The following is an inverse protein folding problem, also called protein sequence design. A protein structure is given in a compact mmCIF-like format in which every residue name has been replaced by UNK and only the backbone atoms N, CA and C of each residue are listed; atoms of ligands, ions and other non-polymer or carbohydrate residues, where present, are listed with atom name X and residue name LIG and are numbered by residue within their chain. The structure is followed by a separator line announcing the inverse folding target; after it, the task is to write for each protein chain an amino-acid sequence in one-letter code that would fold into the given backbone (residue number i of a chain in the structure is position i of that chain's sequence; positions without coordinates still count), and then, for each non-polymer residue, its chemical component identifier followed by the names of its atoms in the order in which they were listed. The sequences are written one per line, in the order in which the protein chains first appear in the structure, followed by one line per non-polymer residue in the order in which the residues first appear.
data_IF_024028497955
#
_entry.id   IF_024028497955
#
_cell.length_a   1.000
_cell.length_b   1.000
_cell.length_c   1.000
_cell.angle_alpha   90.00
_cell.angle_beta   90.00
_cell.angle_gamma   90.00
#
_symmetry.space_group_name_H-M   'P 1'
#
loop_
_entity.id
_entity.type
_entity.pdbx_description
1 polymer ?
#
# COMPACT_ATOMS: atom_id res chain seq x y z
N UNK A 1 -10.38 2.72 24.02
CA UNK A 1 -10.57 3.52 22.32
C UNK A 1 -11.26 3.65 21.67
N UNK A 2 -11.31 1.70 20.66
CA UNK A 2 -11.94 1.32 19.96
C UNK A 2 -13.43 1.58 20.04
N UNK A 3 -14.10 1.51 21.13
CA UNK A 3 -15.39 1.56 21.89
C UNK A 3 -16.18 3.23 21.56
N UNK A 4 -15.00 4.09 21.74
CA UNK A 4 -14.85 5.19 21.45
C UNK A 4 -14.95 6.31 20.21
N UNK A 5 -14.61 5.42 18.82
CA UNK A 5 -14.83 5.59 17.81
C UNK A 5 -15.53 4.98 17.20
N UNK A 6 -16.94 4.32 17.76
CA UNK A 6 -17.86 3.67 17.10
C UNK A 6 -18.84 4.31 16.51
N UNK A 7 -19.15 5.49 17.47
CA UNK A 7 -20.66 6.35 16.60
C UNK A 7 -19.93 7.30 15.93
N UNK A 8 -18.65 7.56 15.82
CA UNK A 8 -18.39 8.54 14.86
C UNK A 8 -18.17 8.18 13.58
N UNK A 9 -17.27 6.68 13.23
CA UNK A 9 -17.53 5.82 12.04
C UNK A 9 -18.63 5.95 11.76
N UNK A 10 -19.66 5.27 12.59
CA UNK A 10 -21.42 5.25 12.46
C UNK A 10 -21.86 6.24 11.57
N UNK A 11 -22.09 7.34 12.18
CA UNK A 11 -22.10 8.93 11.43
C UNK A 11 -21.49 8.97 10.16
N UNK A 12 -20.24 8.89 10.25
CA UNK A 12 -19.79 9.32 8.75
C UNK A 12 -19.97 7.77 7.84
N UNK A 13 -20.10 6.97 8.08
CA UNK A 13 -20.97 5.80 7.12
C UNK A 13 -22.28 5.86 6.93
N UNK A 14 -23.08 6.45 7.47
CA UNK A 14 -24.34 6.61 6.84
C UNK A 14 -24.37 8.33 6.17
N UNK A 15 -23.44 9.09 6.33
CA UNK A 15 -23.42 10.79 5.62
C UNK A 15 -22.59 10.06 4.42
N UNK A 16 -21.63 9.18 4.47
CA UNK A 16 -20.96 8.84 2.90
C UNK A 16 -20.28 7.39 3.04
N UNK A 17 -21.86 6.90 2.01
CA UNK A 17 -21.98 5.15 2.21
C UNK A 17 -21.11 5.17 1.12
N UNK A 18 -20.54 6.06 0.29
CA UNK A 18 -19.54 5.47 -0.88
C UNK A 18 -17.97 5.69 -0.65
N UNK A 19 -17.92 5.64 1.04
CA UNK A 19 -16.47 5.52 0.93
C UNK A 19 -16.18 4.34 2.09
N UNK A 20 -15.83 3.50 1.99
CA UNK A 20 -14.52 2.61 2.80
C UNK A 20 -14.18 3.12 4.00
N UNK A 21 -15.06 2.77 5.39
CA UNK A 21 -13.71 3.17 6.58
C UNK A 21 -14.11 2.08 7.16
N UNK A 22 -12.10 1.87 7.69
CA UNK A 22 -11.75 0.42 8.68
C UNK A 22 -11.16 1.10 9.82
N UNK A 23 -11.74 0.88 10.95
CA UNK A 23 -11.16 1.24 12.09
C UNK A 23 -10.36 -0.31 12.87
N UNK A 24 -8.83 -0.36 13.11
CA UNK A 24 -8.25 -1.05 13.64
C UNK A 24 -7.60 -0.82 14.75
N UNK A 25 -8.37 -0.51 16.00
CA UNK A 25 -7.29 0.28 17.12
C UNK A 25 -7.52 1.70 17.20
N UNK A 26 -6.20 1.77 17.44
CA UNK A 26 -5.85 3.58 16.77
C UNK A 26 -5.78 4.08 15.43
N UNK A 27 -5.71 3.32 14.38
CA UNK A 27 -5.83 3.04 13.04
C UNK A 27 -7.01 3.20 12.37
N UNK A 28 -6.83 4.79 11.77
CA UNK A 28 -8.06 4.61 10.57
C UNK A 28 -7.73 4.93 9.31
N UNK A 29 -8.69 3.66 8.79
CA UNK A 29 -8.60 4.26 7.19
C UNK A 29 -9.32 4.45 6.71
N UNK A 30 -9.34 5.33 5.71
CA UNK A 30 -10.61 5.77 4.36
C UNK A 30 -10.17 5.73 3.27
N UNK A 31 -11.34 5.00 2.36
CA UNK A 31 -10.67 4.54 0.93
C UNK A 31 -11.71 4.81 0.22
N UNK A 32 -11.27 5.39 -1.11
CA UNK A 32 -12.83 5.61 -1.98
C UNK A 32 -12.21 6.84 -2.51
N UNK A 33 -12.69 7.53 -3.64
CA UNK A 33 -12.48 8.43 -4.33
C UNK A 33 -11.56 10.06 -3.70
N UNK A 34 -11.21 10.31 -4.68
CA UNK A 34 -10.16 11.88 -3.55
C UNK A 34 -11.28 12.49 -3.14
N UNK A 35 -12.36 13.02 -3.94
CA UNK A 35 -13.31 13.79 -3.44
C UNK A 35 -14.17 13.08 -2.11
N UNK A 36 -14.56 12.64 -2.75
CA UNK A 36 -15.28 11.72 -1.05
C UNK A 36 -14.65 11.10 0.24
N UNK A 37 -13.08 10.95 -0.03
CA UNK A 37 -12.25 10.38 1.02
C UNK A 37 -12.40 11.71 1.56
N UNK A 38 -11.75 12.89 0.68
CA UNK A 38 -11.93 14.57 1.55
C UNK A 38 -13.27 14.68 2.16
N UNK A 39 -14.53 14.23 1.83
CA UNK A 39 -15.32 15.30 2.80
C UNK A 39 -15.84 13.88 3.88
N UNK A 40 -15.91 12.86 3.39
CA UNK A 40 -15.61 11.88 5.04
C UNK A 40 -14.58 12.37 5.91
N UNK A 41 -12.96 12.75 5.51
CA UNK A 41 -12.38 13.11 6.69
C UNK A 41 -12.55 14.53 7.43
N UNK A 42 -13.50 15.61 5.96
CA UNK A 42 -13.78 16.69 7.00
C UNK A 42 -15.04 16.70 8.03
N UNK A 43 -15.55 15.70 7.79
CA UNK A 43 -16.96 14.69 8.50
C UNK A 43 -16.31 13.91 9.91
N UNK A 44 -15.45 13.44 9.43
CA UNK A 44 -15.05 12.40 11.01
C UNK A 44 -14.30 13.47 11.97
N UNK A 45 -13.43 14.10 11.18
CA UNK A 45 -12.08 14.71 12.29
C UNK A 45 -13.04 15.79 13.18
N UNK A 46 -13.96 15.89 13.15
CA UNK A 46 -15.40 16.93 14.25
C UNK A 46 -15.34 16.12 15.41
N UNK A 47 -16.07 14.42 14.52
CA UNK A 47 -16.83 13.81 15.71
C UNK A 47 -15.46 13.34 16.58
N UNK A 48 -14.65 12.65 16.08
CA UNK A 48 -13.09 12.35 16.97
C UNK A 48 -13.20 13.73 18.07
N UNK A 49 -13.12 14.64 17.38
CA UNK A 49 -12.58 15.95 18.55
C UNK A 49 -13.45 15.79 19.34
N UNK A 50 -14.80 15.82 19.18
CA UNK A 50 -15.78 15.57 20.02
C UNK A 50 -16.18 14.43 21.51
N UNK A 51 -15.57 13.45 20.27
CA UNK A 51 -15.23 12.26 21.34
C UNK A 51 -13.85 12.62 22.06
N UNK A 52 -13.08 13.60 22.28
CA UNK A 52 -12.04 13.64 22.99
C UNK A 52 -10.64 13.18 22.53
N UNK A 53 -10.52 12.63 21.00
CA UNK A 53 -9.83 11.81 20.46
C UNK A 53 -8.89 12.84 19.48
N UNK A 54 -7.29 12.71 19.72
CA UNK A 54 -6.83 13.88 18.73
C UNK A 54 -5.90 12.89 17.47
N UNK A 55 -6.52 13.59 16.34
CA UNK A 55 -5.60 13.15 15.27
C UNK A 55 -3.85 13.06 15.50
N UNK A 56 -3.28 11.84 14.83
CA UNK A 56 -2.01 12.14 15.33
C UNK A 56 -1.55 12.76 13.38
N UNK A 57 -1.69 13.99 12.71
CA UNK A 57 -1.90 14.56 11.53
C UNK A 57 -0.25 14.29 11.14
N UNK A 58 0.66 14.10 12.13
CA UNK A 58 2.32 13.87 11.76
C UNK A 58 2.03 12.32 10.92
N UNK A 59 1.58 11.43 11.56
CA UNK A 59 1.88 10.35 11.48
C UNK A 59 0.23 9.92 10.18
N UNK A 60 -0.85 10.35 10.01
CA UNK A 60 -1.53 10.63 8.65
C UNK A 60 -1.00 10.44 7.85
N UNK A 61 -1.07 9.33 6.91
CA UNK A 61 -0.96 9.32 5.26
C UNK A 61 -2.05 9.10 4.69
N UNK A 62 -1.85 10.10 3.42
CA UNK A 62 -3.02 10.24 2.34
C UNK A 62 -2.30 9.49 1.49
N UNK A 63 -2.37 8.43 0.53
CA UNK A 63 -1.89 7.77 -0.43
C UNK A 63 -2.99 8.17 -1.67
N UNK A 64 -2.79 8.67 -2.49
CA UNK A 64 -3.73 8.65 -3.42
C UNK A 64 -2.93 7.84 -5.01
N UNK A 65 -3.29 6.95 -5.87
CA UNK A 65 -2.66 6.14 -6.60
C UNK A 65 -2.46 6.56 -8.18
N UNK A 66 -3.55 7.66 -8.40
CA UNK A 66 -3.98 8.61 -9.43
C UNK A 66 -3.43 10.13 -9.80
N UNK A 67 -3.08 10.28 -7.93
CA UNK A 67 -2.83 11.88 -8.04
C UNK A 67 -1.54 12.21 -8.51
N UNK A 68 -1.57 13.61 -9.48
CA UNK A 68 -0.36 13.92 -9.50
C UNK A 68 0.97 14.52 -8.55
N UNK A 69 0.90 14.02 -7.45
CA UNK A 69 2.30 13.43 -7.10
C UNK A 69 1.65 12.27 -5.86
N UNK A 70 2.66 11.12 -6.58
CA UNK A 70 2.40 9.52 -5.25
C UNK A 70 3.22 10.13 -4.21
N UNK A 71 2.58 11.12 -3.11
CA UNK A 71 3.00 11.51 -1.63
C UNK A 71 2.91 9.71 -0.72
N UNK A 72 3.89 8.75 -1.52
CA UNK A 72 4.24 7.68 -0.32
C UNK A 72 4.84 8.92 0.04
N UNK A 73 4.49 8.42 1.52
CA UNK A 73 5.68 9.30 2.48
C UNK A 73 7.40 9.09 2.63
N UNK A 74 7.69 8.10 1.41
CA UNK A 74 9.27 8.05 1.14
C UNK A 74 9.05 8.96 0.42
N UNK A 75 8.34 9.59 -0.40
CA UNK A 75 9.14 11.10 -1.01
C UNK A 75 9.01 12.19 -0.33
N UNK A 76 8.83 12.04 0.62
CA UNK A 76 8.85 13.33 1.32
C UNK A 76 10.43 13.29 2.90
N UNK A 77 11.13 12.29 2.61
CA UNK A 77 12.04 11.77 3.19
C UNK A 77 13.16 11.76 2.01
N UNK A 78 13.25 11.37 1.03
CA UNK A 78 13.99 11.82 0.25
C UNK A 78 14.66 13.10 0.00
N UNK A 79 14.11 13.83 -0.34
CA UNK A 79 15.00 15.20 -0.58
C UNK A 79 15.60 16.14 0.60
N UNK A 80 15.28 15.09 1.86
CA UNK A 80 15.66 15.57 3.24
C UNK A 80 16.78 14.89 3.60
N UNK A 81 16.98 13.14 2.97
CA UNK A 81 18.16 12.75 3.11
C UNK A 81 19.28 13.34 2.36
N UNK A 82 19.18 13.58 1.01
CA UNK A 82 20.25 14.44 0.73
C UNK A 82 20.55 15.28 1.09
N UNK A 83 20.47 16.35 2.18
CA UNK A 83 21.21 17.13 2.67
C UNK A 83 21.91 16.88 3.74
N UNK A 84 21.86 15.43 4.49
CA UNK A 84 22.89 15.14 5.34
C UNK A 84 24.47 15.21 5.03
N UNK A 85 25.15 15.74 5.35
CA UNK A 85 26.85 15.74 5.43
C UNK A 85 27.25 14.38 5.49
N UNK A 86 26.54 13.14 5.55
CA UNK A 86 27.47 11.59 5.67
C UNK A 86 26.74 10.54 4.66
N UNK A 87 27.48 10.14 3.51
CA UNK A 87 26.65 9.22 3.02
C UNK A 87 26.61 8.15 3.19
N UNK A 88 27.20 7.73 4.13
CA UNK A 88 26.67 6.57 5.03
C UNK A 88 25.84 6.37 5.92
N UNK A 89 25.50 7.60 6.44
CA UNK A 89 24.18 7.91 7.12
C UNK A 89 23.05 7.84 6.42
N UNK A 90 23.33 8.71 5.24
CA UNK A 90 22.54 8.57 3.92
C UNK A 90 21.58 7.44 3.60
N UNK A 91 22.39 6.33 3.01
CA UNK A 91 22.33 5.07 3.05
C UNK A 91 21.95 4.55 3.91
N UNK A 92 21.98 4.38 5.26
CA UNK A 92 21.52 3.68 6.28
C UNK A 92 20.06 4.10 6.33
N UNK A 93 19.74 5.75 6.30
CA UNK A 93 18.17 5.84 6.70
C UNK A 93 17.58 6.11 4.93
N UNK A 94 18.17 5.53 4.15
CA UNK A 94 17.23 5.01 2.81
C UNK A 94 16.68 4.14 2.83
N UNK A 95 17.55 3.06 3.24
CA UNK A 95 17.32 1.74 3.40
C UNK A 95 16.71 1.27 4.77
N UNK A 96 16.81 1.87 5.88
CA UNK A 96 16.13 1.23 6.90
C UNK A 96 15.00 2.17 7.42
N UNK A 97 14.69 3.42 7.18
CA UNK A 97 13.46 4.45 7.22
C UNK A 97 12.91 4.46 5.97
N UNK A 98 13.09 4.62 5.04
CA UNK A 98 12.45 5.19 3.48
C UNK A 98 11.85 4.26 2.94
N UNK A 99 12.72 3.39 2.17
CA UNK A 99 12.91 1.80 1.59
C UNK A 99 11.42 1.03 2.22
N UNK A 100 11.55 0.26 3.90
CA UNK A 100 10.92 -0.48 4.38
C UNK A 100 9.22 -0.30 3.90
N UNK A 101 8.89 1.17 4.40
CA UNK A 101 7.55 1.84 4.04
C UNK A 101 6.79 1.72 2.91
N UNK A 102 7.53 1.54 1.60
CA UNK A 102 7.07 1.20 0.21
C UNK A 102 6.66 -0.49 0.65
N UNK A 103 8.05 -0.91 0.77
CA UNK A 103 8.45 -2.49 0.83
C UNK A 103 6.63 -2.37 1.68
N UNK A 104 6.43 -1.90 2.98
CA UNK A 104 5.14 -2.59 3.90
C UNK A 104 3.80 -2.72 2.97
N UNK A 105 3.87 -1.66 1.86
CA UNK A 105 2.41 -1.23 0.72
C UNK A 105 2.50 -2.20 -0.29
N UNK A 106 3.52 -2.15 -0.46
CA UNK A 106 3.56 -3.67 -1.55
C UNK A 106 2.92 -4.81 -1.13
N UNK A 107 2.89 -5.34 0.09
CA UNK A 107 2.05 -6.25 0.71
C UNK A 107 0.57 -6.15 0.52
N UNK A 108 0.07 -4.57 0.79
CA UNK A 108 -1.38 -4.36 1.70
C UNK A 108 -2.11 -3.89 0.15
N UNK A 109 -1.65 -2.96 -0.75
CA UNK A 109 -1.98 -2.53 -1.74
C UNK A 109 -2.03 -3.30 -3.14
N UNK A 110 -3.57 -3.34 -4.21
CA UNK A 110 -3.25 -4.45 -4.69
C UNK A 110 -2.24 -3.81 -6.04
N UNK A 111 -1.37 -4.59 -6.66
CA UNK A 111 -0.51 -4.28 -7.63
C UNK A 111 -0.91 -3.03 -8.92
N UNK A 112 -1.82 -3.33 -9.32
CA UNK A 112 -2.37 -2.33 -10.37
C UNK A 112 -2.54 -0.74 -10.32
N UNK A 113 -3.25 -1.16 -8.76
CA UNK A 113 -3.49 0.42 -7.77
C UNK A 113 -1.95 0.98 -7.17
N UNK A 114 -1.12 0.44 -6.84
CA UNK A 114 0.51 0.40 -6.67
C UNK A 114 1.67 1.04 -7.71
N UNK A 115 1.15 0.24 -8.56
CA UNK A 115 2.06 0.54 -9.73
C UNK A 115 2.54 1.76 -10.12
N UNK A 116 1.74 2.93 -9.89
CA UNK A 116 2.56 4.59 -10.44
C UNK A 116 3.24 4.88 -9.16
N UNK A 117 2.68 4.22 -7.91
CA UNK A 117 3.80 5.08 -6.79
C UNK A 117 4.88 4.57 -6.76
N UNK A 118 4.89 2.86 -7.05
CA UNK A 118 5.86 2.14 -7.26
C UNK A 118 6.91 2.74 -8.07
N UNK A 119 6.79 2.97 -9.24
CA UNK A 119 7.26 3.59 -10.55
C UNK A 119 8.15 4.60 -9.83
N UNK A 120 7.66 5.66 -9.27
CA UNK A 120 8.31 7.22 -8.37
C UNK A 120 8.82 6.92 -7.35
N UNK A 121 8.45 5.87 -6.31
CA UNK A 121 9.43 5.22 -5.44
C UNK A 121 10.41 4.77 -6.24
N UNK A 122 10.45 3.71 -7.15
CA UNK A 122 12.15 3.31 -7.56
C UNK A 122 12.43 4.60 -7.95
N UNK A 123 12.14 5.03 -9.16
CA UNK A 123 13.35 6.75 -9.75
C UNK A 123 13.23 7.16 -8.09
N UNK A 124 12.70 7.49 -6.97
CA UNK A 124 13.04 8.51 -6.04
C UNK A 124 14.60 7.74 -5.43
N UNK A 125 14.33 6.26 -5.39
CA UNK A 125 15.39 5.74 -4.57
C UNK A 125 16.92 6.10 -5.75
N UNK A 126 16.56 5.86 -6.45
CA UNK A 126 17.68 6.25 -7.94
C UNK A 126 18.18 7.14 -8.08
N UNK A 127 17.50 8.23 -7.70
CA UNK A 127 18.23 9.69 -8.09
C UNK A 127 18.43 10.18 -6.39
N UNK A 128 18.46 9.49 -5.29
CA UNK A 128 18.93 9.45 -3.95
C UNK A 128 20.09 8.82 -3.99
N UNK A 129 20.03 7.81 -4.62
CA UNK A 129 21.65 6.63 -5.06
C UNK A 129 22.54 7.73 -5.51
N UNK A 130 22.02 8.55 -6.60
CA UNK A 130 23.08 8.94 -7.19
C UNK A 130 23.78 10.37 -6.74
N UNK A 131 23.02 10.98 -6.23
CA UNK A 131 23.16 12.20 -5.15
C UNK A 131 24.33 11.69 -3.90
N UNK A 132 23.81 10.33 -3.06
CA UNK A 132 24.77 10.03 -2.47
C UNK A 132 25.91 9.76 -2.86
N UNK A 133 26.09 8.60 -4.02
CA UNK A 133 27.20 7.95 -4.78
C UNK A 133 28.53 9.66 -5.25
N UNK A 134 28.10 10.76 -5.01
CA UNK A 134 28.23 12.59 -5.62
C UNK A 134 28.93 12.14 -7.29
N UNK A 135 27.97 11.41 -8.01
CA UNK A 135 28.40 11.18 -9.09
C UNK A 135 27.24 11.54 -10.37
N UNK A 136 27.86 12.96 -10.89
CA UNK A 136 27.38 14.04 -11.71
C UNK A 136 26.76 12.95 -12.40
N UNK A 137 27.04 11.18 -13.01
CA UNK A 137 26.60 10.82 -14.34
C UNK A 137 25.11 9.49 -13.56
N UNK A 138 24.10 9.51 -14.44
CA UNK A 138 22.87 8.81 -14.13
C UNK A 138 23.76 7.64 -13.46
N UNK A 139 22.97 6.90 -12.91
CA UNK A 139 23.83 5.41 -12.32
C UNK A 139 23.23 4.74 -13.49
N UNK A 140 23.80 3.73 -14.53
CA UNK A 140 24.06 2.32 -15.32
C UNK A 140 23.01 1.35 -14.76
N UNK A 141 22.59 0.95 -15.51
CA UNK A 141 21.61 -0.75 -15.42
C UNK A 141 22.48 -1.32 -14.41
N UNK A 142 23.34 -1.61 -14.85
CA UNK A 142 24.22 -2.41 -13.79
C UNK A 142 24.32 -2.37 -12.54
N UNK A 143 24.84 -0.83 -12.30
CA UNK A 143 24.69 -0.13 -10.84
C UNK A 143 23.45 -0.31 -10.05
N UNK A 144 21.94 -0.06 -11.11
CA UNK A 144 20.76 -0.19 -10.78
C UNK A 144 20.05 -1.57 -10.35
N UNK A 145 20.52 -2.97 -10.93
CA UNK A 145 20.74 -4.18 -10.73
C UNK A 145 21.39 -4.69 -9.88
N UNK A 146 22.82 -4.01 -9.20
CA UNK A 146 23.44 -4.10 -7.86
C UNK A 146 22.77 -3.55 -6.89
N UNK A 147 22.59 -2.34 -6.76
CA UNK A 147 21.87 -2.05 -5.78
C UNK A 147 20.52 -2.59 -5.21
N UNK A 148 19.77 -2.91 -6.03
CA UNK A 148 18.88 -3.69 -5.51
C UNK A 148 19.09 -5.18 -5.07
N UNK A 149 20.42 -5.71 -5.12
CA UNK A 149 20.35 -6.99 -4.86
C UNK A 149 20.40 -7.17 -3.23
N UNK A 150 20.10 -8.41 -2.53
CA UNK A 150 20.70 -8.48 -1.30
C UNK A 150 21.88 -7.82 -0.55
N UNK A 151 22.21 -8.03 0.46
CA UNK A 151 23.56 -7.28 1.07
C UNK A 151 24.72 -8.22 1.04
N UNK A 152 24.39 -9.76 1.07
CA UNK A 152 24.32 -10.60 1.60
C UNK A 152 25.49 -11.31 0.09
N UNK A 153 25.01 -10.13 -1.20
CA UNK A 153 25.30 -10.67 -2.67
C UNK A 153 26.13 -9.62 -2.58
N UNK A 154 26.36 -8.23 -1.99
CA UNK A 154 27.45 -7.26 -2.50
C UNK A 154 26.44 -6.41 -2.86
N UNK A 155 24.68 -6.21 -2.37
CA UNK A 155 23.84 -5.20 -3.41
C UNK A 155 23.59 -4.38 -1.50
N UNK A 156 22.93 -3.33 -2.25
CA UNK A 156 22.41 -2.46 -1.16
C UNK A 156 20.98 -2.57 -0.24
N UNK A 157 20.39 -3.68 -1.09
CA UNK A 157 19.20 -4.27 -0.79
C UNK A 157 17.48 -3.55 -1.14
N UNK A 158 18.05 -2.22 -1.69
CA UNK A 158 16.72 -1.54 -2.08
C UNK A 158 16.00 -1.72 -3.31
N UNK A 159 15.43 -3.58 -3.35
CA UNK A 159 14.79 -3.90 -4.08
C UNK A 159 13.65 -3.20 -5.18
N UNK A 160 13.23 -3.10 -6.09
CA UNK A 160 12.74 -2.62 -6.91
C UNK A 160 10.72 -2.79 -6.26
N UNK A 161 10.05 -1.75 -5.81
CA UNK A 161 8.72 -2.05 -5.51
C UNK A 161 7.89 -2.22 -6.53
N UNK A 162 8.09 -1.94 -8.02
CA UNK A 162 7.59 -2.28 -8.97
C UNK A 162 7.85 -3.61 -9.41
N UNK A 163 9.22 -4.30 -8.91
CA UNK A 163 9.37 -5.54 -9.35
C UNK A 163 8.12 -6.41 -8.67
N UNK A 164 8.46 -6.27 -7.18
CA UNK A 164 8.09 -6.52 -5.93
C UNK A 164 6.62 -6.50 -5.97
N UNK A 165 5.75 -5.83 -6.29
CA UNK A 165 4.27 -5.48 -6.11
C UNK A 165 3.93 -6.86 -6.11
N UNK A 166 3.32 -7.59 -7.35
CA UNK A 166 2.90 -8.35 -7.18
C UNK A 166 2.83 -9.41 -6.13
N UNK A 167 4.08 -10.30 -6.12
CA UNK A 167 4.68 -11.32 -5.60
C UNK A 167 4.60 -11.08 -3.98
N UNK A 168 4.82 -9.78 -3.40
CA UNK A 168 4.27 -9.18 -2.06
C UNK A 168 3.08 -9.28 -1.97
N UNK A 169 2.07 -8.32 -2.65
CA UNK A 169 0.83 -8.79 -2.37
C UNK A 169 0.35 -9.97 -2.23
N UNK A 170 0.62 -10.99 -3.52
CA UNK A 170 0.16 -12.28 -3.14
C UNK A 170 0.69 -12.96 -2.12
N UNK A 171 1.72 -12.84 -1.52
CA UNK A 171 2.26 -13.45 -0.47
C UNK A 171 1.85 -13.03 0.99
N UNK A 172 1.44 -11.73 1.00
CA UNK A 172 0.20 -11.30 2.08
C UNK A 172 -0.33 -11.96 2.13
N UNK A 173 -1.35 -12.51 0.82
CA UNK A 173 -2.41 -13.05 1.06
C UNK A 173 -2.45 -14.50 1.46
N UNK A 174 -1.23 -15.35 0.89
CA UNK A 174 -1.14 -16.40 1.02
C UNK A 174 -0.93 -16.73 2.65
N UNK A 175 0.06 -15.79 3.65
CA UNK A 175 0.02 -15.99 4.70
C UNK A 175 -1.12 -15.63 5.67
N UNK A 176 -2.03 -15.22 5.42
CA UNK A 176 -3.01 -14.74 6.04
C UNK A 176 -4.65 -15.91 5.74
N UNK A 177 -4.73 -16.52 4.65
CA UNK A 177 -5.77 -17.19 4.07
C UNK A 177 -6.27 -17.90 4.98
N UNK A 178 -5.58 -18.88 5.37
CA UNK A 178 -6.24 -20.04 6.26
C UNK A 178 -6.80 -19.50 7.47
N UNK A 179 -6.29 -18.52 8.25
CA UNK A 179 -6.90 -17.35 9.38
C UNK A 179 -8.36 -16.70 8.93
N UNK A 180 -7.83 -16.56 7.69
CA UNK A 180 -9.25 -15.49 6.95
C UNK A 180 -10.60 -16.65 6.93
N UNK A 181 -10.32 -17.71 6.25
CA UNK A 181 -11.26 -18.89 6.16
C UNK A 181 -11.58 -19.14 7.17
N UNK A 182 -11.16 -19.56 8.37
CA UNK A 182 -11.38 -19.26 9.39
C UNK A 182 -12.58 -18.70 10.20
N UNK A 183 -11.83 -17.63 10.78
CA UNK A 183 -12.36 -16.14 11.07
C UNK A 183 -13.80 -15.78 9.99
N UNK A 184 -13.48 -15.88 8.88
CA UNK A 184 -15.00 -15.18 8.16
C UNK A 184 -15.32 -16.22 6.98
N UNK A 185 -15.73 -17.24 7.17
CA UNK A 185 -16.18 -18.09 6.10
C UNK A 185 -17.07 -17.94 5.01
N UNK A 186 -17.22 -16.94 4.62
CA UNK A 186 -18.31 -16.05 3.65
C UNK A 186 -17.02 -16.00 2.85
N UNK A 187 -16.05 -15.56 3.14
CA UNK A 187 -14.51 -15.34 2.14
C UNK A 187 -14.41 -16.17 1.40
N UNK A 188 -14.41 -17.72 1.70
CA UNK A 188 -14.05 -19.29 1.23
C UNK A 188 -15.03 -19.24 0.08
N UNK A 189 -16.06 -18.68 0.16
CA UNK A 189 -17.24 -18.62 -0.96
C UNK A 189 -16.92 -17.40 -2.25
N UNK A 190 -16.28 -16.83 -1.93
CA UNK A 190 -16.01 -15.24 -2.53
C UNK A 190 -14.63 -15.95 -2.97
N UNK A 191 -14.06 -16.64 -3.01
CA UNK A 191 -12.86 -16.95 -3.34
C UNK A 191 -12.42 -18.25 -3.71
N UNK A 192 -13.43 -18.96 -4.49
CA UNK A 192 -13.21 -20.44 -4.71
C UNK A 192 -11.98 -21.13 -4.99
N UNK A 193 -11.31 -20.46 -5.92
CA UNK A 193 -10.04 -21.17 -6.60
C UNK A 193 -8.89 -20.78 -5.49
N UNK A 194 -8.81 -20.43 -4.51
CA UNK A 194 -8.10 -20.56 -2.93
C UNK A 194 -7.84 -22.06 -2.48
N UNK A 195 -9.45 -22.57 -2.29
CA UNK A 195 -9.16 -24.32 -1.91
C UNK A 195 -9.61 -23.90 -0.25
N UNK A 196 -9.85 -24.64 0.75
CA UNK A 196 -9.21 -24.59 2.17
C UNK A 196 -7.88 -24.90 2.45
N UNK A 197 -7.48 -24.29 3.80
CA UNK A 197 -6.18 -24.44 3.90
C UNK A 197 -6.03 -26.42 4.46
N UNK A 198 -6.89 -26.65 4.57
CA UNK A 198 -6.66 -28.12 4.79
C UNK A 198 -6.53 -29.17 3.79
N UNK A 199 -6.67 -28.95 2.37
CA UNK A 199 -6.89 -29.59 1.12
C UNK A 199 -5.15 -29.26 0.53
N UNK A 200 -4.11 -28.98 1.63
CA UNK A 200 -2.17 -28.92 0.96
C UNK A 200 -1.69 -29.64 2.17
N UNK A 201 -1.70 -31.04 1.23
CA UNK A 201 -0.60 -31.86 1.76
C UNK A 201 0.66 -31.55 1.00
N UNK A 202 1.56 -31.72 2.62
CA UNK A 202 2.53 -30.73 2.36
C UNK A 202 3.77 -31.36 1.22
N UNK A 203 3.84 -30.24 -0.22
CA UNK A 203 4.43 -31.17 -1.16
C UNK A 203 4.58 -29.66 -2.28
N UNK A 204 3.33 -29.61 -2.68
CA UNK A 204 2.95 -28.64 -4.39
C UNK A 204 2.13 -27.44 -3.75
N UNK A 205 2.31 -26.52 -3.97
CA UNK A 205 1.90 -25.08 -3.62
C UNK A 205 0.42 -25.08 -3.93
N UNK A 206 -0.70 -25.20 -3.95
CA UNK A 206 -2.24 -24.95 -4.86
C UNK A 206 -1.70 -23.20 -4.61
N UNK A 207 -1.71 -23.16 -3.84
CA UNK A 207 -2.23 -21.70 -3.26
C UNK A 207 -0.94 -20.48 -4.47
N UNK A 208 0.42 -20.83 -4.93
CA UNK A 208 0.45 -19.98 -6.05
C UNK A 208 -0.17 -19.89 -7.18
N UNK A 209 -0.74 -21.06 -7.52
CA UNK A 209 -1.15 -20.92 -8.62
C UNK A 209 -3.02 -20.48 -8.94
N UNK A 210 -3.87 -20.94 -7.18
CA UNK A 210 -4.34 -20.40 -7.34
C UNK A 210 -4.74 -18.94 -7.04
N UNK A 211 -4.07 -18.61 -6.15
CA UNK A 211 -3.79 -17.18 -5.79
C UNK A 211 -3.42 -16.21 -7.13
N UNK A 212 -3.09 -16.94 -8.03
CA UNK A 212 -3.04 -15.73 -9.73
C UNK A 212 -4.45 -15.70 -9.66
N UNK A 213 -4.94 -16.99 -10.41
CA UNK A 213 -6.38 -16.77 -10.39
C UNK A 213 -7.37 -15.94 -9.29
N UNK A 214 -6.80 -16.06 -7.96
CA UNK A 214 -7.72 -15.61 -7.02
C UNK A 214 -7.31 -14.25 -6.96
N UNK A 215 -6.12 -13.55 -7.75
CA UNK A 215 -5.58 -11.67 -8.03
C UNK A 215 -6.94 -11.98 -8.65
N UNK A 216 -7.82 -12.13 -9.86
CA UNK A 216 -8.52 -11.42 -10.60
C UNK A 216 -10.08 -11.17 -9.82
N UNK A 217 -10.03 -12.17 -8.75
CA UNK A 217 -11.47 -12.11 -8.14
C UNK A 217 -11.64 -11.22 -6.95
N UNK A 218 -10.16 -11.18 -6.07
CA UNK A 218 -9.77 -10.25 -5.11
C UNK A 218 -10.08 -8.61 -5.94
N UNK A 219 -9.14 -8.61 -7.01
CA UNK A 219 -9.19 -7.22 -7.94
C UNK A 219 -10.92 -6.73 -8.19
N UNK A 220 -11.63 -7.60 -8.88
CA UNK A 220 -13.38 -7.93 -9.25
C UNK A 220 -13.67 -7.21 -7.72
N UNK A 221 -13.83 -7.79 -6.84
CA UNK A 221 -14.26 -8.02 -5.47
C UNK A 221 -13.69 -6.53 -4.74
N UNK A 222 -12.71 -5.86 -5.11
CA UNK A 222 -12.25 -4.49 -5.07
C UNK A 222 -12.38 -3.36 -5.86
N UNK A 223 -13.07 -4.21 -7.51
CA UNK A 223 -13.39 -2.81 -8.18
C UNK A 223 -15.32 -2.53 -7.44
N UNK A 224 -15.75 -3.46 -7.25
CA UNK A 224 -17.22 -3.75 -6.39
C UNK A 224 -17.27 -2.89 -5.30
N UNK A 225 -16.28 -2.54 -4.28
CA UNK A 225 -15.97 -2.06 -3.35
C UNK A 225 -15.44 -0.36 -3.83
N UNK A 226 -14.55 -0.15 -4.78
CA UNK A 226 -13.99 1.02 -5.62
C UNK A 226 -15.32 1.41 -6.30
N UNK A 227 -16.36 2.92 -5.71
CA UNK A 227 -17.58 3.48 -6.21
C UNK A 227 -16.75 4.32 -7.16
N UNK A 228 -15.59 4.10 -7.92
CA UNK A 228 -14.93 4.84 -9.15
C UNK A 228 -15.40 4.17 -10.02
N UNK A 229 -15.83 3.03 -10.55
CA UNK A 229 -16.20 2.11 -11.63
C UNK A 229 -17.27 2.25 -12.93
N UNK A 230 -18.55 3.25 -11.99
CA UNK A 230 -19.58 3.64 -12.28
C UNK A 230 -20.09 4.65 -13.14
N UNK A 231 -19.36 4.97 -14.02
CA UNK A 231 -19.55 6.62 -14.72
C UNK A 231 -19.52 7.26 -15.57
N UNK A 232 -19.16 6.78 -16.82
CA UNK A 232 -19.17 7.67 -18.00
C UNK A 232 -19.14 6.75 -19.36
N UNK A 233 -20.50 6.18 -19.78
CA UNK A 233 -21.01 5.93 -21.25
C UNK A 233 -22.23 6.84 -20.74
N UNK A 234 -21.93 7.96 -21.89
CA UNK A 234 -23.07 8.70 -22.39
C UNK A 234 -23.05 10.18 -22.88
N UNK A 235 -23.00 10.37 -24.22
CA UNK A 235 -23.54 11.47 -24.73
C UNK A 235 -22.26 12.74 -25.23
N UNK A 236 -21.91 12.16 -25.94
CA UNK A 236 -21.33 13.64 -27.23
C UNK A 236 -23.08 13.59 -27.77
N UNK A 237 -23.25 14.67 -27.67
CA UNK A 237 -24.25 15.26 -28.70
C UNK A 237 -23.37 16.88 -28.86
#
# INVERSE_FOLDING_TARGET
MAVALQPALQTTLDEHPDVFIMAYLDDLHILGPPDKVRAAYGTIVPLLRAARLELNVPNSTLFCPEGARPALAAGAILPKLARLDDPQVQLLLLRYCAHPRVMHLVRGIPPHLLMRGALAHDNGIQECLQEVAGNPYPLGEEAVALSQLPTRWGGLGLSSAQRLAPAGWLGSWAQVWGKMVVLFPVVRDMLPHLGAPEDTEAGEDPLAAGMAAAMEDVLGWWRLWSPVAHGSSGGAA
#
